data_IF_235708570917
#
_entry.id   IF_235708570917
#
_cell.length_a   1.000
_cell.length_b   1.000
_cell.length_c   1.000
_cell.angle_alpha   90.00
_cell.angle_beta   90.00
_cell.angle_gamma   90.00
#
_symmetry.space_group_name_H-M   'P 1'
#
loop_
_entity.id
_entity.type
_entity.pdbx_description
1 polymer ?
#
# COMPACT_ATOMS: atom_id res chain seq x y z
N UNK A 1 -25.73 -10.25 -6.22
CA UNK A 1 -24.52 -11.14 -6.17
C UNK A 1 -24.16 -12.79 -6.25
N UNK A 2 -23.91 -13.32 -7.18
CA UNK A 2 -23.87 -14.98 -7.37
C UNK A 2 -22.93 -15.33 -6.36
N UNK A 3 -22.83 -17.14 -6.21
CA UNK A 3 -22.44 -17.61 -5.35
C UNK A 3 -21.62 -18.86 -6.44
N UNK A 4 -20.49 -18.51 -6.77
CA UNK A 4 -19.89 -19.72 -7.34
C UNK A 4 -19.51 -20.46 -6.46
N UNK A 5 -20.13 -21.83 -6.63
CA UNK A 5 -19.58 -22.87 -5.72
C UNK A 5 -18.66 -23.99 -6.25
N UNK A 6 -18.49 -23.82 -7.38
CA UNK A 6 -16.90 -24.10 -8.28
C UNK A 6 -15.68 -23.63 -7.47
N UNK A 7 -16.13 -22.36 -7.25
CA UNK A 7 -14.52 -21.77 -6.42
C UNK A 7 -14.64 -21.93 -4.91
N UNK A 8 -15.46 -22.08 -4.28
CA UNK A 8 -15.46 -22.68 -3.06
C UNK A 8 -14.66 -23.99 -3.35
N UNK A 9 -15.01 -25.16 -3.90
CA UNK A 9 -14.58 -26.27 -3.65
C UNK A 9 -12.88 -26.56 -4.18
N UNK A 10 -12.86 -25.46 -5.19
CA UNK A 10 -11.43 -24.98 -6.12
C UNK A 10 -10.36 -24.60 -4.56
N UNK A 11 -10.99 -23.43 -4.25
CA UNK A 11 -10.15 -22.89 -2.78
C UNK A 11 -9.69 -24.31 -1.71
N UNK A 12 -11.33 -25.23 -1.80
CA UNK A 12 -10.89 -26.09 -0.59
C UNK A 12 -9.61 -27.04 -0.85
N UNK A 13 -9.61 -27.16 -2.44
CA UNK A 13 -8.33 -28.03 -3.19
C UNK A 13 -7.18 -27.64 -2.87
N UNK A 14 -6.63 -26.23 -2.94
CA UNK A 14 -6.01 -25.34 -3.43
C UNK A 14 -5.43 -25.57 -1.59
N UNK A 15 -6.32 -25.17 -0.74
CA UNK A 15 -5.98 -25.28 0.44
C UNK A 15 -5.62 -27.31 0.78
N UNK A 16 -6.09 -27.97 0.58
CA UNK A 16 -5.64 -29.58 0.84
C UNK A 16 -4.46 -29.94 -0.02
N UNK A 17 -4.16 -29.36 -0.62
CA UNK A 17 -2.79 -29.87 -2.14
C UNK A 17 -1.86 -29.19 -2.17
N UNK A 18 -2.16 -28.06 -1.77
CA UNK A 18 -0.60 -27.29 -1.92
C UNK A 18 -0.32 -26.51 -0.24
N UNK A 19 0.50 -25.64 -0.26
CA UNK A 19 1.09 -25.07 1.16
C UNK A 19 0.08 -23.59 1.15
N UNK A 20 -0.70 -23.25 0.37
CA UNK A 20 -1.62 -21.90 0.42
C UNK A 20 -1.42 -21.37 1.65
N UNK A 21 -1.98 -22.14 2.60
CA UNK A 21 -2.35 -21.50 3.92
C UNK A 21 -1.38 -21.14 4.57
N UNK A 22 -0.22 -21.84 4.15
CA UNK A 22 0.97 -21.55 5.17
C UNK A 22 1.78 -20.32 4.31
N UNK A 23 1.54 -20.64 3.04
CA UNK A 23 2.42 -19.71 2.15
C UNK A 23 1.67 -18.02 2.60
N UNK A 24 0.28 -17.82 2.79
CA UNK A 24 -0.12 -16.37 3.15
C UNK A 24 0.00 -16.85 4.20
N UNK A 25 0.19 -17.40 5.31
CA UNK A 25 0.50 -16.93 6.63
C UNK A 25 2.26 -16.12 6.97
N UNK A 26 2.78 -16.60 6.04
CA UNK A 26 4.18 -15.87 5.91
C UNK A 26 3.84 -14.74 5.13
N UNK A 27 3.40 -14.43 3.86
CA UNK A 27 2.77 -13.01 3.44
C UNK A 27 2.07 -11.99 4.80
N UNK A 28 1.50 -12.94 5.93
CA UNK A 28 0.84 -12.01 6.76
C UNK A 28 1.97 -11.64 7.66
N UNK A 29 2.86 -12.39 8.04
CA UNK A 29 3.49 -12.05 8.80
C UNK A 29 4.93 -11.02 8.12
N UNK A 30 5.30 -11.37 7.40
CA UNK A 30 5.93 -10.09 6.50
C UNK A 30 5.43 -8.75 6.81
N UNK A 31 3.90 -8.80 6.15
CA UNK A 31 3.54 -7.48 5.77
C UNK A 31 3.41 -6.66 7.46
N UNK A 32 2.88 -8.11 8.59
CA UNK A 32 3.00 -7.09 9.58
C UNK A 32 4.39 -6.49 10.32
N UNK A 33 5.37 -7.19 9.75
CA UNK A 33 6.95 -6.88 10.07
C UNK A 33 7.20 -5.73 9.51
N UNK A 34 6.73 -5.47 7.92
CA UNK A 34 7.24 -4.30 7.47
C UNK A 34 6.54 -3.05 8.18
N UNK A 35 5.14 -2.98 8.27
CA UNK A 35 4.43 -2.00 9.28
C UNK A 35 5.24 -1.74 10.76
N UNK A 36 5.34 -2.80 11.38
CA UNK A 36 6.38 -2.36 12.48
C UNK A 36 7.49 -1.86 12.66
N UNK A 37 8.28 -2.04 11.64
CA UNK A 37 9.97 -1.83 11.12
C UNK A 37 9.92 -0.25 10.48
N UNK A 38 8.65 -0.18 9.14
CA UNK A 38 7.97 1.49 9.38
C UNK A 38 7.76 2.21 10.29
N UNK A 39 7.47 1.82 11.96
CA UNK A 39 6.59 2.79 12.42
C UNK A 39 7.61 3.17 13.51
N UNK A 40 8.70 2.05 13.66
CA UNK A 40 10.54 2.21 14.41
C UNK A 40 11.13 3.64 13.18
N UNK A 41 11.00 2.87 11.99
CA UNK A 41 12.23 3.93 10.83
C UNK A 41 11.18 5.52 11.23
N UNK A 42 9.89 5.87 11.07
CA UNK A 42 9.33 7.10 10.86
C UNK A 42 8.46 7.34 11.97
N UNK A 43 9.34 7.87 13.15
CA UNK A 43 8.79 8.04 14.64
C UNK A 43 7.97 9.09 14.77
N UNK A 44 8.36 10.44 13.18
CA UNK A 44 7.00 11.53 13.03
C UNK A 44 6.24 11.14 12.45
N UNK A 45 5.49 9.76 11.84
CA UNK A 45 4.30 9.71 11.57
C UNK A 45 3.88 9.03 12.46
N UNK A 46 2.02 8.62 12.48
CA UNK A 46 1.27 7.91 13.06
C UNK A 46 0.70 7.18 11.86
N UNK A 47 0.78 6.20 12.80
CA UNK A 47 0.09 4.64 11.46
C UNK A 47 -1.18 4.20 12.71
N UNK A 48 -2.00 4.55 11.12
CA UNK A 48 -3.74 4.29 11.62
C UNK A 48 -4.32 2.86 11.65
N UNK A 49 -4.30 2.76 13.13
CA UNK A 49 -5.46 0.96 12.83
C UNK A 49 -4.33 0.03 12.45
N UNK A 50 -5.01 -1.66 12.01
CA UNK A 50 -3.85 -2.46 11.92
C UNK A 50 -3.77 -2.60 10.64
N UNK A 51 -3.42 -3.47 10.28
CA UNK A 51 -3.60 -4.36 8.68
C UNK A 51 -4.78 -4.57 8.20
N UNK A 52 -5.22 -3.99 6.97
CA UNK A 52 -6.59 -4.28 6.54
C UNK A 52 -6.50 -4.86 5.64
N UNK A 53 -7.39 -6.35 5.53
CA UNK A 53 -7.98 -7.20 4.27
C UNK A 53 -8.90 -7.15 3.72
N UNK A 54 -8.38 -6.95 2.70
CA UNK A 54 -10.01 -7.41 1.29
C UNK A 54 -10.04 -8.09 0.10
N UNK A 55 -10.65 -9.53 0.77
CA UNK A 55 -10.30 -10.60 0.23
C UNK A 55 -9.32 -10.86 -0.33
N UNK A 56 -8.28 -10.73 -0.07
CA UNK A 56 -7.22 -11.06 -1.03
C UNK A 56 -7.11 -10.42 -2.70
N UNK A 57 -7.94 -9.19 -2.13
CA UNK A 57 -7.67 -8.16 -3.94
C UNK A 57 -6.56 -7.07 -3.49
N UNK A 58 -6.35 -6.77 -2.22
CA UNK A 58 -5.24 -6.12 -1.31
C UNK A 58 -5.26 -6.06 -0.48
N UNK A 59 -4.03 -6.07 0.68
CA UNK A 59 -3.96 -5.55 2.23
C UNK A 59 -3.01 -4.73 2.33
N UNK A 60 -3.51 -3.85 3.61
CA UNK A 60 -2.92 -2.53 3.10
C UNK A 60 -3.12 -1.96 4.73
N UNK A 61 -1.88 -1.52 4.94
CA UNK A 61 -1.68 -0.52 6.24
C UNK A 61 -1.59 0.95 6.07
N UNK A 62 -1.58 1.87 6.69
CA UNK A 62 -1.71 3.30 6.11
C UNK A 62 -1.08 4.33 7.48
N UNK A 63 -0.61 5.52 7.22
CA UNK A 63 0.13 5.89 8.29
C UNK A 63 0.11 7.64 7.85
N UNK A 64 0.28 9.06 8.57
CA UNK A 64 0.21 10.15 8.18
C UNK A 64 1.49 10.85 8.97
N UNK A 65 2.02 11.66 8.30
CA UNK A 65 3.03 12.86 8.49
C UNK A 65 2.04 14.02 9.17
N UNK A 66 2.67 14.99 9.94
CA UNK A 66 1.52 16.44 10.45
C UNK A 66 1.57 16.95 9.30
N UNK A 67 2.32 16.74 8.39
CA UNK A 67 2.11 18.37 6.99
C UNK A 67 0.92 17.09 6.10
N UNK A 68 1.08 16.35 5.93
CA UNK A 68 -0.10 15.46 5.15
C UNK A 68 -1.31 15.19 5.98
N UNK A 69 -1.28 14.85 7.23
CA UNK A 69 -2.78 15.13 7.98
C UNK A 69 -3.51 16.37 8.14
N UNK A 70 -2.67 17.39 8.11
CA UNK A 70 -3.15 18.92 8.18
C UNK A 70 -3.85 19.21 6.43
N UNK A 71 -3.73 18.51 5.92
CA UNK A 71 -4.39 18.50 4.26
C UNK A 71 -5.80 17.24 4.04
N UNK A 72 -5.81 16.14 5.01
CA UNK A 72 -6.12 15.08 5.11
C UNK A 72 -5.93 13.95 4.19
N UNK A 73 -4.70 13.93 4.20
CA UNK A 73 -3.81 13.50 2.97
C UNK A 73 -3.53 11.71 3.96
N UNK A 74 -3.07 10.49 3.62
CA UNK A 74 -2.61 9.54 4.48
C UNK A 74 -1.30 8.58 3.15
N UNK A 75 -0.45 8.01 3.92
CA UNK A 75 0.36 7.09 2.93
C UNK A 75 -0.32 5.85 3.45
N UNK A 76 -0.72 4.94 2.09
CA UNK A 76 -1.00 3.81 2.20
C UNK A 76 -0.08 2.54 1.77
N UNK A 77 0.53 1.69 2.47
CA UNK A 77 1.40 0.52 1.99
C UNK A 77 0.31 -0.47 1.27
N UNK A 78 0.18 -1.35 0.26
CA UNK A 78 -0.87 -1.71 -0.22
C UNK A 78 0.01 -2.79 -0.97
N UNK A 79 -0.04 -3.80 -0.40
CA UNK A 79 0.06 -5.86 -1.39
C UNK A 79 -1.17 -5.72 -2.00
N UNK A 80 -0.63 -5.65 -3.54
CA UNK A 80 -1.90 -6.10 -4.27
C UNK A 80 -1.60 -7.71 -5.14
N UNK A 81 -2.29 -8.40 -4.26
CA UNK A 81 -2.27 -9.84 -4.70
C UNK A 81 -1.92 -10.58 -6.14
N UNK A 82 -3.23 -9.85 -6.52
CA UNK A 82 -3.51 -10.21 -8.09
C UNK A 82 -1.82 -9.86 -9.11
N UNK A 83 -1.27 -9.26 -8.75
CA UNK A 83 -0.18 -8.90 -9.54
C UNK A 83 1.38 -8.92 -8.70
N UNK A 84 0.63 -9.80 -7.07
CA UNK A 84 2.00 -9.97 -6.51
C UNK A 84 2.46 -8.96 -6.26
N UNK A 85 2.35 -7.13 -6.15
CA UNK A 85 3.17 -6.27 -6.10
C UNK A 85 2.87 -5.37 -4.93
N UNK A 86 4.07 -5.05 -4.55
CA UNK A 86 4.31 -4.38 -2.95
C UNK A 86 3.74 -2.53 -3.59
N UNK A 87 3.27 -2.26 -3.34
CA UNK A 87 3.45 -0.34 -3.28
C UNK A 87 2.79 0.36 -2.92
N UNK A 88 3.41 1.94 -2.81
CA UNK A 88 3.13 3.05 -1.88
C UNK A 88 2.38 3.86 -2.57
N UNK A 89 1.33 4.79 -1.62
CA UNK A 89 -0.16 5.45 -2.37
C UNK A 89 0.01 6.60 -1.62
N UNK A 90 -0.07 7.73 -2.12
CA UNK A 90 -0.88 9.11 -1.62
C UNK A 90 -2.33 8.82 -1.83
N UNK A 91 -2.90 9.15 -0.46
CA UNK A 91 -4.17 8.76 -0.59
C UNK A 91 -5.06 10.06 0.11
N UNK A 92 -6.43 9.64 0.04
CA UNK A 92 -6.89 10.79 0.41
C UNK A 92 -7.45 10.25 1.88
N UNK A 93 -7.74 10.93 2.84
CA UNK A 93 -8.68 10.07 4.29
C UNK A 93 -10.00 10.33 3.48
N UNK A 94 -10.59 10.89 2.65
CA UNK A 94 -11.91 10.37 1.72
C UNK A 94 -11.71 10.90 0.45
N UNK A 95 -12.80 10.15 -0.05
CA UNK A 95 -12.73 10.61 -1.93
C UNK A 95 -13.29 12.02 -2.34
N UNK A 96 -13.68 12.98 -1.46
CA UNK A 96 -13.98 14.77 -1.58
C UNK A 96 -12.40 15.09 -1.46
N UNK A 97 -11.44 14.82 -0.18
CA UNK A 97 -9.92 15.30 -0.36
C UNK A 97 -9.29 14.68 -1.42
N UNK A 98 -9.45 13.44 -1.89
CA UNK A 98 -8.72 12.93 -2.56
C UNK A 98 -8.96 13.36 -4.17
N UNK A 99 -10.41 13.56 -4.50
CA UNK A 99 -10.64 14.71 -5.86
C UNK A 99 -10.27 15.85 -5.78
N UNK A 100 -10.28 16.45 -4.79
CA UNK A 100 -9.59 17.64 -4.51
C UNK A 100 -8.05 18.00 -4.53
N UNK A 101 -7.33 17.24 -4.05
CA UNK A 101 -6.00 17.03 -4.04
C UNK A 101 -5.16 16.29 -5.53
N UNK A 102 -6.02 15.37 -6.22
CA UNK A 102 -5.93 15.14 -7.32
C UNK A 102 -5.68 16.03 -8.67
N UNK A 103 -6.79 17.17 -8.41
CA UNK A 103 -7.17 18.06 -9.51
C UNK A 103 -6.15 19.03 -9.07
N UNK A 104 -5.28 19.37 -7.91
CA UNK A 104 -4.43 20.13 -7.92
C UNK A 104 -2.90 19.50 -7.90
N UNK A 105 -2.74 18.59 -7.92
CA UNK A 105 -1.76 17.80 -8.33
C UNK A 105 -1.52 17.16 -10.17
N UNK A 106 -2.43 17.76 -10.71
CA UNK A 106 -2.77 17.47 -11.98
C UNK A 106 -1.99 18.68 -12.81
N UNK A 107 -1.56 19.55 -12.61
CA UNK A 107 -0.91 20.61 -13.04
C UNK A 107 0.11 20.67 -12.66
N UNK A 108 0.53 20.33 -11.45
CA UNK A 108 2.24 19.30 -11.14
C UNK A 108 3.23 17.96 -12.32
N UNK A 109 4.03 18.76 -12.74
CA UNK A 109 4.70 17.37 -12.98
C UNK A 109 5.07 16.05 -12.05
N UNK A 110 4.95 15.08 -12.21
CA UNK A 110 5.24 13.62 -11.52
C UNK A 110 5.67 13.11 -12.09
N UNK A 111 6.87 11.93 -11.84
CA UNK A 111 6.88 10.57 -12.05
C UNK A 111 6.20 9.89 -11.63
N UNK A 112 5.11 9.68 -11.34
CA UNK A 112 4.27 8.84 -9.83
C UNK A 112 3.33 8.52 -10.65
N UNK A 113 2.68 7.44 -11.26
CA UNK A 113 1.83 6.94 -11.28
C UNK A 113 0.55 7.85 -10.47
N UNK A 114 -0.25 8.45 -11.52
CA UNK A 114 -1.32 9.07 -11.02
C UNK A 114 -2.72 8.44 -11.16
N UNK A 115 -3.75 8.77 -10.00
CA UNK A 115 -4.67 7.57 -10.24
C UNK A 115 -5.57 8.03 -11.71
N UNK A 116 -6.29 7.07 -12.50
CA UNK A 116 -7.14 7.31 -13.62
C UNK A 116 -8.48 7.39 -13.06
N UNK A 117 -8.66 7.15 -11.85
CA UNK A 117 -10.00 7.80 -11.60
C UNK A 117 -10.07 8.14 -9.91
N UNK A 118 -9.87 9.51 -9.27
CA UNK A 118 -10.12 9.44 -7.73
C UNK A 118 -11.29 9.05 -7.32
N UNK A 119 -12.11 9.17 -7.65
CA UNK A 119 -13.71 8.52 -7.31
C UNK A 119 -13.71 6.68 -7.77
N UNK A 120 -13.04 6.76 -7.81
CA UNK A 120 -12.93 5.22 -8.08
C UNK A 120 -11.70 3.99 -7.43
N UNK A 121 -10.93 5.23 -7.81
CA UNK A 121 -9.35 4.19 -7.15
C UNK A 121 -8.92 4.69 -6.01
N UNK A 122 -8.26 4.02 -4.91
CA UNK A 122 -7.55 4.60 -3.63
C UNK A 122 -6.69 5.03 -3.02
N UNK A 123 -6.02 5.80 -4.59
CA UNK A 123 -4.69 6.67 -4.70
C UNK A 123 -5.21 7.12 -5.26
N UNK A 124 -4.26 8.95 -5.15
CA UNK A 124 -3.77 9.83 -6.26
C UNK A 124 -2.49 9.54 -7.07
N UNK A 125 -1.61 9.19 -6.11
CA UNK A 125 -0.25 9.40 -6.96
C UNK A 125 0.13 7.38 -6.32
N UNK A 126 0.87 6.62 -7.15
CA UNK A 126 1.40 5.26 -6.36
C UNK A 126 2.84 5.05 -7.38
N UNK A 127 3.62 4.52 -6.25
CA UNK A 127 4.92 3.62 -7.11
C UNK A 127 5.28 2.23 -6.43
N UNK A 128 5.30 1.22 -7.25
CA UNK A 128 5.73 -0.12 -6.94
C UNK A 128 6.92 0.45 -6.21
N UNK A 129 7.13 -0.48 -5.10
CA UNK A 129 8.47 -0.38 -4.11
C UNK A 129 9.02 -1.93 -3.89
N UNK A 130 8.38 -2.72 -4.47
CA UNK A 130 8.85 -4.16 -4.13
C UNK A 130 10.34 -4.19 -4.92
N UNK A 131 11.61 -4.65 -4.37
CA UNK A 131 12.72 -4.67 -5.05
C UNK A 131 12.36 -5.95 -6.62
N UNK A 132 13.46 -5.40 -7.79
CA UNK A 132 12.99 -6.39 -8.94
C UNK A 132 13.63 -7.70 -8.18
N UNK A 133 14.11 -7.93 -7.87
CA UNK A 133 14.72 -9.19 -6.85
C UNK A 133 13.42 -9.89 -6.20
N UNK A 134 12.97 -9.32 -5.94
CA UNK A 134 11.40 -9.75 -4.94
C UNK A 134 11.53 -9.87 -3.62
N UNK A 135 11.10 -11.19 -2.76
CA UNK A 135 11.47 -11.37 -1.66
C UNK A 135 12.74 -12.24 -0.84
N UNK A 136 13.88 -12.05 -2.13
CA UNK A 136 14.88 -12.93 -2.04
C UNK A 136 16.12 -13.20 -1.15
N UNK A 137 15.09 -12.13 0.23
CA UNK A 137 16.30 -11.31 0.83
C UNK A 137 15.94 -10.76 2.22
N UNK A 138 16.47 -10.72 3.58
CA UNK A 138 16.54 -10.51 4.90
C UNK A 138 16.91 -8.96 5.14
N UNK A 139 17.31 -8.65 5.81
CA UNK A 139 17.67 -6.99 6.27
C UNK A 139 17.37 -5.83 5.47
N UNK A 140 18.20 -6.40 4.23
CA UNK A 140 18.24 -5.66 2.86
C UNK A 140 17.36 -5.37 2.35
N UNK A 141 16.30 -6.19 2.22
CA UNK A 141 15.07 -5.85 1.52
C UNK A 141 14.30 -5.18 2.63
N UNK A 142 14.58 -5.65 4.11
CA UNK A 142 13.42 -4.16 4.89
C UNK A 142 13.75 -2.72 4.53
N UNK A 143 15.49 -2.54 4.71
CA UNK A 143 16.10 -1.30 4.60
C UNK A 143 16.26 -0.80 2.85
N UNK A 144 15.47 -1.16 2.10
CA UNK A 144 15.56 -0.66 0.76
C UNK A 144 14.35 -0.40 1.01
N UNK A 145 13.09 -1.43 1.46
CA UNK A 145 11.30 -1.21 1.46
C UNK A 145 11.42 0.52 2.34
N UNK A 146 12.22 0.18 3.36
CA UNK A 146 12.10 1.80 3.97
C UNK A 146 12.77 2.94 3.50
N UNK A 147 13.91 2.56 2.67
CA UNK A 147 14.37 3.99 1.86
C UNK A 147 13.43 4.39 0.62
N UNK A 148 12.91 3.58 0.36
CA UNK A 148 11.64 3.80 -0.85
C UNK A 148 10.36 4.69 -0.34
N UNK A 149 9.54 3.80 0.71
CA UNK A 149 9.06 4.77 1.60
C UNK A 149 9.41 6.25 1.97
N UNK A 150 10.08 6.34 2.83
CA UNK A 150 10.28 7.49 3.08
C UNK A 150 10.70 8.17 1.87
N UNK A 151 11.24 7.95 0.77
CA UNK A 151 11.92 8.49 -0.66
C UNK A 151 10.40 9.09 -1.00
N UNK A 152 9.09 8.62 -0.72
CA UNK A 152 8.12 8.45 -1.54
C UNK A 152 7.33 9.79 -0.36
N UNK A 153 7.04 9.92 0.42
CA UNK A 153 6.78 10.34 1.74
C UNK A 153 7.42 11.70 1.54
N UNK A 154 8.85 12.05 1.69
CA UNK A 154 9.09 13.61 1.63
C UNK A 154 9.31 13.74 0.20
N UNK A 155 8.68 13.12 -1.00
CA UNK A 155 8.74 13.39 -2.41
C UNK A 155 7.21 14.15 -2.32
N UNK A 156 6.13 13.28 -1.85
CA UNK A 156 4.96 14.01 -2.07
C UNK A 156 4.60 14.69 -1.09
N UNK A 157 5.24 14.83 0.06
CA UNK A 157 4.85 16.04 1.06
C UNK A 157 5.64 17.35 0.36
N UNK A 158 6.39 17.42 -0.31
CA UNK A 158 6.98 18.90 -1.18
C UNK A 158 5.92 18.73 -2.60
N UNK A 159 5.58 18.03 -3.29
CA UNK A 159 4.43 18.27 -4.16
C UNK A 159 3.47 18.86 -3.16
N UNK A 160 2.85 18.18 -2.17
CA UNK A 160 1.47 18.70 -1.56
C UNK A 160 1.29 20.47 -1.47
N UNK A 161 3.09 20.77 -0.58
CA UNK A 161 3.20 22.17 0.06
C UNK A 161 3.15 23.05 -1.14
N UNK A 162 3.36 22.96 -2.21
CA UNK A 162 3.04 23.90 -2.89
C UNK A 162 1.83 24.45 -3.96
#
# INVERSE_FOLDING_TARGET
MEIHFEYIQEYETLLKTTHLQRDYQEFVKFFKQLRVSLEQELPSCSFLGGIMENGMDYSYFQFTSDALRGQGLKIVIAYVHTTCSLEVWLSGVNRKTQASVFARLQKTGTDYEQTPDPNRFDYILKEKILPARGFSGGDELFNELHANVSRFLENVTRLCAN
#
